data_IF_717971418275
#
_entry.id   IF_717971418275
#
_cell.length_a   1.000
_cell.length_b   1.000
_cell.length_c   1.000
_cell.angle_alpha   90.00
_cell.angle_beta   90.00
_cell.angle_gamma   90.00
#
_symmetry.space_group_name_H-M   'P 1'
#
loop_
_entity.id
_entity.type
_entity.pdbx_description
1 polymer ?
#
# COMPACT_ATOMS: atom_id res chain seq x y z
N UNK A 1 -32.45 -8.13 36.17
CA UNK A 1 -31.25 -9.15 35.54
C UNK A 1 -31.78 -9.99 34.72
N UNK A 2 -31.11 -9.66 33.08
CA UNK A 2 -30.83 -10.15 32.26
C UNK A 2 -29.96 -11.07 31.85
N UNK A 3 -30.00 -12.08 31.87
CA UNK A 3 -29.28 -13.81 31.91
C UNK A 3 -28.19 -13.16 30.97
N UNK A 4 -27.06 -13.44 31.26
CA UNK A 4 -25.41 -13.40 30.56
C UNK A 4 -25.29 -14.69 29.92
N UNK A 5 -26.73 -15.96 29.00
CA UNK A 5 -26.61 -16.92 28.55
C UNK A 5 -26.92 -16.56 26.98
N UNK A 6 -27.46 -16.01 26.98
CA UNK A 6 -27.35 -15.30 24.63
C UNK A 6 -26.68 -14.77 24.38
N UNK A 7 -25.54 -14.06 25.15
CA UNK A 7 -24.70 -13.93 24.33
C UNK A 7 -23.34 -15.12 23.46
N UNK A 8 -23.91 -16.13 24.19
CA UNK A 8 -22.67 -17.21 23.64
C UNK A 8 -22.98 -18.02 22.93
N UNK A 9 -24.27 -17.79 22.19
CA UNK A 9 -24.50 -18.69 21.04
C UNK A 9 -24.06 -18.23 19.94
N UNK A 10 -23.76 -16.86 19.82
CA UNK A 10 -23.69 -16.23 18.53
C UNK A 10 -22.23 -16.42 18.20
N UNK A 11 -21.66 -16.89 19.03
CA UNK A 11 -19.96 -17.34 18.49
C UNK A 11 -19.33 -17.96 18.03
N UNK A 12 -20.15 -19.13 16.93
CA UNK A 12 -19.62 -19.71 16.26
C UNK A 12 -19.64 -19.47 14.63
N UNK A 13 -18.04 -18.48 14.52
CA UNK A 13 -18.45 -18.45 12.63
C UNK A 13 -17.73 -19.27 12.15
N UNK A 14 -18.07 -19.72 11.15
CA UNK A 14 -17.87 -20.60 10.16
C UNK A 14 -16.48 -20.18 9.12
N UNK A 15 -16.18 -18.53 9.52
CA UNK A 15 -14.63 -18.93 8.82
C UNK A 15 -14.30 -19.48 9.77
N UNK A 16 -12.87 -20.56 8.87
CA UNK A 16 -11.81 -21.12 9.30
C UNK A 16 -10.59 -20.04 9.57
N UNK A 17 -10.64 -19.01 10.99
CA UNK A 17 -10.02 -17.97 10.93
C UNK A 17 -8.71 -18.74 11.52
N UNK A 18 -8.31 -20.26 12.04
CA UNK A 18 -7.14 -20.34 12.01
C UNK A 18 -6.07 -21.19 10.98
N UNK A 19 -6.85 -21.17 9.83
CA UNK A 19 -6.08 -22.31 8.98
C UNK A 19 -5.44 -21.53 7.82
N UNK A 20 -6.01 -19.98 7.63
CA UNK A 20 -5.61 -19.18 6.98
C UNK A 20 -4.31 -18.29 7.17
N UNK A 21 -4.16 -17.91 8.51
CA UNK A 21 -3.12 -17.34 9.35
C UNK A 21 -1.88 -17.78 8.97
N UNK A 22 -1.40 -19.16 8.29
CA UNK A 22 -0.33 -19.44 8.18
C UNK A 22 0.54 -19.54 6.81
N UNK A 23 -0.67 -18.83 5.59
CA UNK A 23 0.09 -19.11 4.69
C UNK A 23 0.29 -17.32 4.50
N UNK A 24 1.63 -17.21 4.71
CA UNK A 24 2.41 -15.49 5.08
C UNK A 24 2.53 -15.38 3.67
N UNK A 25 1.41 -14.66 3.31
CA UNK A 25 1.07 -13.24 1.54
C UNK A 25 2.09 -13.03 1.75
N UNK A 26 3.29 -13.58 1.28
CA UNK A 26 4.39 -13.13 0.34
C UNK A 26 4.13 -11.77 -0.69
N UNK A 27 2.55 -11.37 -1.03
CA UNK A 27 2.45 -10.28 -1.39
C UNK A 27 2.86 -9.14 -1.06
N UNK A 28 3.45 -8.37 -1.86
CA UNK A 28 3.62 -6.57 -1.98
C UNK A 28 1.84 -6.05 -1.91
N UNK A 29 1.84 -5.21 -1.33
CA UNK A 29 0.56 -4.16 -1.67
C UNK A 29 0.83 -3.51 -2.42
N UNK A 30 1.82 -2.87 -3.09
CA UNK A 30 2.42 -1.81 -3.73
C UNK A 30 3.32 -2.87 -4.93
N UNK A 31 2.72 -2.27 -6.27
CA UNK A 31 3.76 -2.57 -7.49
C UNK A 31 5.08 -2.59 -7.26
N UNK A 32 5.98 -3.16 -7.79
CA UNK A 32 7.47 -2.69 -8.06
C UNK A 32 7.76 -1.57 -8.26
N UNK A 33 6.94 -1.01 -9.35
CA UNK A 33 7.35 0.10 -9.88
C UNK A 33 6.88 1.70 -9.14
N UNK A 34 5.42 1.06 -8.31
CA UNK A 34 5.00 2.37 -7.06
C UNK A 34 5.92 2.93 -6.26
N UNK A 35 6.92 1.76 -5.74
CA UNK A 35 7.63 2.13 -4.50
C UNK A 35 9.57 2.36 -5.32
N UNK A 36 9.40 2.37 -6.80
CA UNK A 36 10.57 2.78 -7.41
C UNK A 36 12.04 1.40 -7.33
N UNK A 37 11.32 0.19 -7.20
CA UNK A 37 12.27 -0.89 -6.51
C UNK A 37 13.03 -1.37 -7.96
N UNK A 38 12.32 -1.15 -9.19
CA UNK A 38 12.61 -1.61 -10.90
C UNK A 38 13.48 -0.55 -11.26
N UNK A 39 13.16 0.75 -10.54
CA UNK A 39 14.68 1.62 -10.99
C UNK A 39 15.69 1.47 -10.13
N UNK A 40 15.83 0.86 -8.79
CA UNK A 40 16.71 0.53 -8.10
C UNK A 40 17.70 -0.27 -8.90
N UNK A 41 17.42 -1.45 -8.67
CA UNK A 41 17.55 -2.91 -9.45
C UNK A 41 18.62 -2.31 -11.12
N UNK A 42 17.47 -1.65 -11.28
CA UNK A 42 18.36 -1.10 -12.79
C UNK A 42 19.31 -0.24 -12.57
N UNK A 43 19.36 0.59 -11.36
CA UNK A 43 20.61 1.06 -11.60
C UNK A 43 21.83 0.02 -10.29
N UNK A 44 21.46 -0.79 -9.64
CA UNK A 44 22.07 -1.66 -9.60
C UNK A 44 23.64 -2.44 -9.94
N UNK A 45 22.57 -2.95 -11.21
CA UNK A 45 22.99 -3.68 -11.96
C UNK A 45 24.06 -2.64 -12.98
N UNK A 46 23.88 -1.55 -13.66
CA UNK A 46 24.63 -0.55 -14.04
C UNK A 46 25.74 -0.66 -13.48
N UNK A 47 25.69 -0.23 -12.06
CA UNK A 47 26.92 -0.01 -11.09
C UNK A 47 27.68 -1.58 -10.84
N UNK A 48 27.24 -2.66 -11.23
CA UNK A 48 27.44 -4.01 -10.49
C UNK A 48 28.11 -4.03 -11.96
N UNK A 49 27.72 -3.81 -13.13
CA UNK A 49 28.63 -4.02 -14.53
C UNK A 49 29.75 -3.12 -14.79
N UNK A 50 29.39 -1.98 -14.38
CA UNK A 50 31.44 -1.04 -14.12
C UNK A 50 32.54 -1.26 -13.41
N UNK A 51 32.27 -2.36 -12.37
CA UNK A 51 33.28 -2.53 -11.80
C UNK A 51 33.44 -4.03 -12.23
N UNK A 52 35.03 -4.37 -12.84
CA UNK A 52 35.33 -6.18 -12.30
C UNK A 52 35.26 -6.69 -10.80
N UNK A 53 35.28 -7.66 -10.68
CA UNK A 53 34.99 -8.57 -9.35
C UNK A 53 36.46 -8.07 -8.11
N UNK A 54 37.36 -7.75 -8.81
CA UNK A 54 38.89 -7.56 -8.30
C UNK A 54 38.73 -5.67 -7.71
N UNK A 55 38.08 -5.07 -8.86
CA UNK A 55 37.74 -3.57 -8.26
C UNK A 55 36.47 -3.38 -7.54
N UNK A 56 35.38 -4.53 -7.52
CA UNK A 56 34.83 -4.51 -6.15
C UNK A 56 35.37 -4.41 -5.11
N UNK A 57 36.16 -5.49 -5.03
CA UNK A 57 36.92 -5.93 -4.02
C UNK A 57 37.76 -5.09 -3.32
N UNK A 58 38.93 -4.53 -3.86
CA UNK A 58 39.48 -3.14 -3.81
C UNK A 58 38.53 -1.81 -3.01
N UNK A 59 37.51 -1.79 -3.87
CA UNK A 59 36.50 -0.76 -4.10
C UNK A 59 35.99 -1.02 -1.92
N UNK A 60 35.79 -1.95 -1.61
CA UNK A 60 34.97 -2.02 -0.07
C UNK A 60 35.56 -2.33 0.65
N UNK A 61 37.46 -2.71 0.43
CA UNK A 61 38.71 -2.78 1.31
C UNK A 61 38.69 -0.81 1.23
N UNK A 62 38.59 -0.34 0.56
CA UNK A 62 38.83 1.16 0.30
C UNK A 62 37.45 1.55 1.41
N UNK A 63 36.51 1.75 1.26
CA UNK A 63 35.49 2.00 1.76
C UNK A 63 35.43 2.26 3.35
N UNK A 64 35.69 0.47 3.45
CA UNK A 64 35.83 -0.02 4.85
C UNK A 64 36.77 0.72 5.81
N UNK A 65 38.16 1.34 5.00
CA UNK A 65 39.13 2.03 5.28
C UNK A 65 38.60 3.46 6.15
N UNK A 66 37.60 4.46 5.04
CA UNK A 66 37.02 5.43 5.55
C UNK A 66 35.67 5.23 5.65
N UNK A 67 35.57 3.97 5.94
CA UNK A 67 34.00 3.91 6.94
C UNK A 67 34.29 4.00 8.64
N UNK A 68 35.70 3.87 8.70
CA UNK A 68 36.62 4.05 10.42
C UNK A 68 36.39 5.39 11.07
N UNK A 69 35.45 4.78 12.40
CA UNK A 69 35.16 6.45 12.97
C UNK A 69 36.87 6.98 13.59
N UNK A 70 38.17 6.44 13.66
CA UNK A 70 39.38 7.14 13.48
C UNK A 70 40.29 7.70 12.46
N UNK A 71 39.02 7.58 11.20
CA UNK A 71 39.50 8.13 10.02
C UNK A 71 38.94 9.69 9.95
N UNK A 72 39.99 10.40 9.20
CA UNK A 72 39.44 12.00 8.95
C UNK A 72 38.95 11.77 7.69
N UNK A 73 38.84 10.54 7.11
CA UNK A 73 38.29 10.64 5.75
C UNK A 73 36.82 10.95 5.86
N UNK A 74 36.40 11.85 4.54
CA UNK A 74 34.91 12.13 4.25
C UNK A 74 34.34 10.88 3.22
N UNK A 75 33.15 10.48 3.49
CA UNK A 75 32.23 9.93 2.75
C UNK A 75 31.46 10.69 1.28
N UNK A 76 32.35 10.65 0.41
CA UNK A 76 31.18 11.34 -0.48
C UNK A 76 30.04 10.83 -1.05
N UNK A 77 28.51 11.50 -1.54
CA UNK A 77 27.77 11.18 -2.56
C UNK A 77 27.86 10.21 -2.55
N UNK A 78 28.37 10.20 -3.94
CA UNK A 78 29.03 8.68 -4.85
C UNK A 78 29.42 7.69 -4.36
N UNK A 79 30.29 7.96 -3.75
CA UNK A 79 31.00 6.51 -2.72
C UNK A 79 29.89 5.77 -1.92
N UNK A 80 28.99 7.16 -1.22
CA UNK A 80 27.64 6.20 -0.63
C UNK A 80 26.73 5.51 -1.33
N UNK A 81 26.78 6.17 -2.79
CA UNK A 81 25.94 5.87 -3.41
C UNK A 81 26.45 3.93 -4.36
N UNK A 82 27.39 4.18 -4.50
CA UNK A 82 27.84 2.88 -5.16
C UNK A 82 28.06 2.07 -3.85
N UNK A 83 28.21 2.51 -2.91
CA UNK A 83 28.24 1.03 -1.95
C UNK A 83 26.52 0.05 -1.72
N UNK A 84 25.83 1.14 -1.44
CA UNK A 84 24.45 0.90 -1.84
C UNK A 84 23.73 0.05 -2.72
N UNK A 85 24.29 0.27 -3.98
CA UNK A 85 23.81 -0.78 -5.11
C UNK A 85 25.06 -1.88 -5.04
N UNK A 86 26.00 -1.79 -5.03
CA UNK A 86 26.84 -2.88 -4.64
C UNK A 86 27.11 -4.08 -3.66
N UNK A 87 25.95 -3.83 -2.32
CA UNK A 87 25.77 -4.37 -1.35
C UNK A 87 25.05 -5.62 -1.30
N UNK A 88 25.94 -6.99 -1.44
CA UNK A 88 25.37 -8.18 -1.61
C UNK A 88 24.54 -8.60 -0.13
N UNK A 89 23.83 -9.76 -0.07
CA UNK A 89 23.48 -10.17 1.13
C UNK A 89 24.14 -10.78 2.28
N UNK A 90 25.81 -10.06 2.48
CA UNK A 90 26.59 -11.07 2.86
C UNK A 90 26.57 -9.85 4.26
N UNK A 91 27.25 -10.25 5.61
CA UNK A 91 27.13 -9.76 6.98
C UNK A 91 27.84 -8.44 6.90
N UNK A 92 29.40 -8.90 6.35
CA UNK A 92 30.02 -7.80 5.81
C UNK A 92 29.79 -6.52 4.94
N UNK A 93 28.95 -6.60 4.09
CA UNK A 93 28.42 -5.80 2.99
C UNK A 93 27.52 -4.84 3.61
N UNK A 94 26.29 -5.18 4.50
CA UNK A 94 25.21 -4.82 5.54
C UNK A 94 25.78 -3.30 6.36
N UNK A 95 26.83 -4.31 7.39
CA UNK A 95 27.97 -3.90 8.10
C UNK A 95 28.53 -2.42 7.91
N UNK A 96 29.49 -2.51 6.87
CA UNK A 96 29.94 -1.96 5.87
C UNK A 96 29.01 -0.45 5.41
N UNK A 97 28.15 -1.04 4.72
CA UNK A 97 27.01 0.00 4.54
C UNK A 97 26.12 0.93 5.77
N UNK A 98 26.19 0.33 6.86
CA UNK A 98 25.67 0.63 8.08
C UNK A 98 26.68 2.02 8.80
N UNK A 99 28.12 1.12 8.65
CA UNK A 99 29.00 2.36 9.61
C UNK A 99 28.97 3.73 8.20
N UNK A 100 29.12 3.44 6.84
CA UNK A 100 29.38 4.78 5.96
C UNK A 100 28.05 5.12 5.95
N UNK A 101 26.83 4.87 6.21
CA UNK A 101 25.49 5.86 6.24
C UNK A 101 25.60 6.39 7.72
N UNK A 102 26.45 5.93 8.69
CA UNK A 102 26.26 6.70 10.28
C UNK A 102 27.16 7.92 10.27
N UNK A 103 28.50 7.60 9.38
CA UNK A 103 29.25 8.49 9.34
C UNK A 103 29.43 9.49 8.61
N UNK A 104 28.24 9.27 7.45
CA UNK A 104 28.09 9.93 6.18
C UNK A 104 26.33 11.22 6.73
N UNK A 105 26.20 10.84 7.59
CA UNK A 105 24.77 11.24 8.41
C UNK A 105 25.65 12.21 9.69
N UNK A 106 27.09 12.00 10.46
CA UNK A 106 27.40 12.63 11.69
C UNK A 106 27.88 13.74 10.76
N UNK A 107 28.22 13.20 9.10
CA UNK A 107 29.05 14.51 8.40
C UNK A 107 28.53 15.93 8.39
N UNK A 108 29.05 16.86 8.07
CA UNK A 108 28.29 18.50 7.99
C UNK A 108 27.84 18.59 6.74
N UNK A 109 26.29 18.61 6.89
CA UNK A 109 25.40 19.26 5.82
C UNK A 109 26.33 19.83 4.79
N UNK A 110 27.31 20.61 5.54
CA UNK A 110 27.76 21.94 4.31
C UNK A 110 28.47 21.01 3.31
N UNK A 111 29.49 20.04 3.80
CA UNK A 111 30.37 19.49 3.36
C UNK A 111 29.89 18.13 2.13
N UNK A 112 28.64 18.04 2.21
CA UNK A 112 27.05 17.07 0.86
C UNK A 112 27.19 18.04 -0.26
N UNK A 113 27.70 16.93 -1.15
CA UNK A 113 27.35 17.75 -2.25
C UNK A 113 26.30 17.24 -2.82
N UNK A 114 25.34 18.44 -2.82
CA UNK A 114 23.84 17.70 -3.82
C UNK A 114 23.10 17.66 -2.60
N UNK A 115 21.73 17.36 -2.93
CA UNK A 115 20.23 17.33 -2.57
C UNK A 115 20.12 15.95 -2.52
N UNK A 116 21.11 15.16 -2.60
CA UNK A 116 20.24 13.53 -2.71
C UNK A 116 20.02 12.74 -1.69
N UNK A 117 18.58 12.29 -1.45
CA UNK A 117 18.08 11.86 -0.21
C UNK A 117 18.42 9.78 -0.74
N UNK A 118 18.80 9.93 0.41
CA UNK A 118 19.71 8.30 0.33
C UNK A 118 18.19 7.76 1.10
N UNK A 119 17.62 8.15 2.51
CA UNK A 119 16.45 7.34 3.07
C UNK A 119 15.64 6.02 1.83
N UNK A 120 14.85 6.17 1.01
CA UNK A 120 14.28 6.04 0.15
C UNK A 120 15.16 4.89 -0.88
N UNK A 121 16.45 5.17 -1.20
CA UNK A 121 17.30 3.96 -2.03
C UNK A 121 17.72 3.05 -0.64
N UNK A 122 18.52 3.52 0.20
CA UNK A 122 18.34 2.46 1.10
C UNK A 122 17.93 1.72 1.55
N UNK A 123 16.20 1.71 1.89
CA UNK A 123 15.17 1.36 2.01
C UNK A 123 14.92 0.22 0.56
N UNK A 124 15.01 0.62 -0.26
CA UNK A 124 14.76 -0.11 -1.10
C UNK A 124 15.89 -0.96 -1.84
N UNK A 125 17.31 -0.87 -0.90
CA UNK A 125 17.90 -1.94 -1.07
C UNK A 125 17.91 -2.97 0.04
N UNK A 126 17.02 -2.82 1.72
CA UNK A 126 17.09 -3.96 2.24
C UNK A 126 15.64 -4.39 1.57
N UNK A 127 14.76 -3.76 0.86
CA UNK A 127 13.41 -4.05 0.66
C UNK A 127 13.93 -5.61 -0.38
N UNK A 128 15.20 -5.21 -1.49
CA UNK A 128 15.67 -6.28 -2.77
C UNK A 128 16.46 -7.26 -1.75
N UNK A 129 16.93 -7.18 -1.11
CA UNK A 129 17.87 -7.75 0.08
C UNK A 129 16.60 -9.12 0.65
N UNK A 130 15.73 -8.53 1.03
CA UNK A 130 14.38 -8.88 1.69
C UNK A 130 15.46 -8.44 3.38
N UNK A 131 15.82 -7.84 4.11
CA UNK A 131 15.80 -7.65 5.51
C UNK A 131 15.24 -6.83 6.47
N UNK A 132 13.87 -7.51 6.84
CA UNK A 132 13.08 -6.05 7.21
C UNK A 132 13.58 -6.00 9.00
N UNK A 133 14.17 -7.04 9.40
CA UNK A 133 14.42 -6.62 10.84
C UNK A 133 16.14 -5.61 10.90
N UNK A 134 16.62 -5.62 9.65
CA UNK A 134 17.99 -4.77 9.87
C UNK A 134 17.60 -3.40 9.61
N UNK A 135 16.74 -3.50 8.45
CA UNK A 135 15.85 -2.01 8.19
C UNK A 135 14.96 -1.33 9.21
N UNK A 136 14.22 -2.08 9.77
CA UNK A 136 13.82 -1.61 11.03
C UNK A 136 14.79 -1.08 12.03
N UNK A 137 15.49 -1.95 12.71
CA UNK A 137 16.36 -1.68 13.16
C UNK A 137 17.23 -0.24 13.52
N UNK A 138 17.94 -0.40 12.26
CA UNK A 138 18.73 0.86 11.40
C UNK A 138 17.43 2.13 11.20
N UNK A 139 16.30 1.72 10.98
CA UNK A 139 15.51 2.95 11.10
C UNK A 139 14.92 3.58 12.30
N UNK A 140 15.47 3.03 13.13
CA UNK A 140 15.05 3.43 14.77
C UNK A 140 16.24 3.38 15.94
N UNK A 141 17.36 3.44 15.13
CA UNK A 141 18.95 3.98 15.52
C UNK A 141 19.12 5.66 15.23
N UNK A 142 19.01 5.85 16.80
CA UNK A 142 19.48 7.35 17.27
C UNK A 142 20.24 7.79 16.16
N UNK A 143 21.26 7.19 16.00
CA UNK A 143 22.65 7.78 15.21
C UNK A 143 22.07 8.35 13.52
N UNK A 144 20.76 7.66 13.54
CA UNK A 144 20.54 7.69 11.84
C UNK A 144 19.12 9.19 11.63
N UNK A 145 18.68 9.72 12.94
CA UNK A 145 17.91 10.83 13.07
C UNK A 145 17.95 11.66 11.75
N UNK A 146 17.12 12.24 11.18
CA UNK A 146 16.81 12.96 10.00
C UNK A 146 17.51 11.95 8.72
N UNK A 147 17.85 10.85 8.30
CA UNK A 147 18.13 10.16 7.69
C UNK A 147 17.23 9.78 6.82
N UNK A 148 16.18 9.20 7.56
CA UNK A 148 14.81 8.57 6.91
C UNK A 148 13.61 9.53 6.75
N UNK A 149 13.76 10.54 6.85
CA UNK A 149 12.84 11.90 7.21
C UNK A 149 12.04 11.64 6.13
N UNK A 150 12.07 11.33 5.29
CA UNK A 150 11.22 11.07 3.56
C UNK A 150 9.89 9.97 3.54
N UNK A 151 8.76 10.47 3.63
CA UNK A 151 8.09 9.89 3.16
C UNK A 151 7.67 8.10 2.70
N UNK A 152 8.61 8.34 1.53
CA UNK A 152 8.68 7.42 0.58
C UNK A 152 10.05 6.03 1.60
N UNK A 153 10.33 6.49 2.40
CA UNK A 153 10.93 5.52 3.26
C UNK A 153 10.42 4.91 4.31
N UNK A 154 9.44 5.40 4.65
CA UNK A 154 8.46 4.63 5.35
C UNK A 154 7.53 3.93 5.03
N UNK A 155 7.35 4.05 3.81
CA UNK A 155 6.27 3.64 2.91
C UNK A 155 7.06 2.40 2.42
N UNK A 156 8.05 2.43 1.88
CA UNK A 156 9.01 1.04 1.31
C UNK A 156 9.09 0.63 2.89
N UNK A 157 9.60 0.81 4.18
CA UNK A 157 9.63 -0.24 4.98
C UNK A 157 8.27 -0.70 5.58
N UNK A 158 7.44 0.08 5.68
CA UNK A 158 5.96 -0.47 5.72
C UNK A 158 5.65 -1.86 5.03
N UNK A 159 5.68 -1.52 3.93
CA UNK A 159 5.68 -2.92 2.83
C UNK A 159 6.49 -3.75 2.47
N UNK A 160 7.63 -3.89 2.66
CA UNK A 160 8.58 -4.55 3.45
C UNK A 160 8.17 -5.76 4.65
N UNK A 161 8.01 -4.96 6.16
CA UNK A 161 7.25 -5.34 6.99
C UNK A 161 6.03 -6.16 6.87
N UNK A 162 4.70 -5.62 5.66
CA UNK A 162 3.96 -5.94 5.30
C UNK A 162 4.47 -7.90 5.05
N UNK A 163 4.81 -7.66 3.92
CA UNK A 163 5.43 -8.95 3.29
C UNK A 163 5.79 -9.90 4.36
N UNK A 164 6.40 -9.61 4.96
CA UNK A 164 7.57 -10.49 6.10
C UNK A 164 6.18 -10.50 7.75
N UNK A 165 5.57 -9.97 7.22
CA UNK A 165 3.81 -10.72 7.98
C UNK A 165 4.14 -9.51 9.31
N UNK A 166 5.29 -8.71 9.65
CA UNK A 166 5.72 -7.65 11.02
C UNK A 166 4.38 -6.94 10.92
N UNK A 167 3.05 -7.46 11.01
CA UNK A 167 1.76 -5.99 11.06
C UNK A 167 2.34 -4.85 12.61
N UNK A 168 2.50 -5.60 13.71
CA UNK A 168 2.63 -4.86 14.91
C UNK A 168 3.68 -3.69 14.82
N UNK A 169 5.13 -4.17 13.75
CA UNK A 169 6.08 -2.93 14.01
C UNK A 169 5.11 -1.82 12.65
N UNK A 170 4.77 -2.28 11.67
CA UNK A 170 3.89 -1.28 11.09
C UNK A 170 3.20 -0.29 11.83
N UNK A 171 2.29 -0.37 13.24
CA UNK A 171 1.85 0.21 14.08
C UNK A 171 2.46 0.90 14.21
N UNK A 172 3.67 0.67 14.94
CA UNK A 172 4.97 1.03 15.60
C UNK A 172 5.74 2.28 14.96
N UNK A 173 5.99 2.37 13.21
CA UNK A 173 6.22 2.45 12.32
C UNK A 173 5.76 3.96 12.09
N UNK A 174 4.11 3.74 11.73
CA UNK A 174 3.55 4.53 11.82
C UNK A 174 2.97 6.15 13.09
N UNK A 175 3.53 5.21 14.64
CA UNK A 175 3.36 6.40 15.36
C UNK A 175 4.60 7.00 15.44
N UNK A 176 5.66 7.00 14.65
CA UNK A 176 6.95 7.88 14.42
C UNK A 176 6.53 8.72 13.92
N UNK A 177 5.83 8.54 12.44
CA UNK A 177 5.50 9.38 11.66
C UNK A 177 4.50 10.82 12.33
N UNK A 178 3.98 10.02 13.18
CA UNK A 178 3.01 11.50 13.69
C UNK A 178 3.79 12.10 14.50
N UNK A 179 4.47 11.69 15.54
CA UNK A 179 5.30 12.29 16.49
C UNK A 179 6.31 13.14 15.58
N UNK A 180 6.85 12.79 14.91
CA UNK A 180 7.87 13.57 13.88
C UNK A 180 7.39 14.50 13.22
N UNK A 181 5.83 14.67 12.91
CA UNK A 181 5.47 15.30 11.74
C UNK A 181 5.88 15.74 10.61
N UNK A 182 5.89 14.63 9.85
CA UNK A 182 6.91 14.43 8.72
C UNK A 182 5.89 15.30 7.47
N UNK A 183 6.81 15.97 6.99
CA UNK A 183 6.24 16.62 5.56
C UNK A 183 4.62 17.15 5.82
N UNK A 184 4.09 17.66 7.76
CA UNK A 184 2.93 18.30 7.52
C UNK A 184 1.81 16.93 7.12
N UNK A 185 2.01 16.15 6.96
CA UNK A 185 0.98 15.20 6.56
C UNK A 185 0.78 13.89 7.73
N UNK A 186 -0.65 14.82 8.94
CA UNK A 186 -0.55 13.65 9.92
C UNK A 186 -1.26 12.31 9.19
N UNK A 187 -1.78 11.85 8.14
CA UNK A 187 -2.25 10.89 7.42
C UNK A 187 -1.95 10.66 6.06
N UNK A 188 -0.78 10.92 5.82
CA UNK A 188 -0.25 10.33 4.31
C UNK A 188 -1.14 8.99 3.59
N UNK A 189 -1.84 9.11 2.49
CA UNK A 189 -2.51 7.82 1.70
C UNK A 189 -1.97 6.79 1.73
N UNK A 190 -0.82 6.67 1.49
CA UNK A 190 -0.05 5.19 0.93
C UNK A 190 0.08 5.15 2.25
N UNK A 191 0.68 5.57 3.34
CA UNK A 191 1.27 4.82 4.71
C UNK A 191 0.01 4.25 5.38
N UNK A 192 -1.44 5.43 5.36
CA UNK A 192 -2.72 5.28 5.93
C UNK A 192 -2.95 3.61 5.32
N UNK A 193 -3.11 3.63 4.30
CA UNK A 193 -3.58 2.16 3.51
C UNK A 193 -2.27 1.14 4.19
N UNK A 194 -1.21 0.86 4.09
CA UNK A 194 -0.65 0.16 4.67
C UNK A 194 -0.60 -0.28 6.64
N UNK A 195 -1.13 0.47 7.29
CA UNK A 195 -1.90 0.89 8.56
C UNK A 195 -3.13 -0.31 8.62
N UNK A 196 -4.16 0.42 7.66
CA UNK A 196 -5.19 -0.34 7.88
C UNK A 196 -5.50 -2.10 7.55
N UNK A 197 -4.61 -2.10 6.62
CA UNK A 197 -3.68 -3.54 6.10
C UNK A 197 -3.12 -4.33 7.22
N UNK A 198 -2.29 -3.76 7.82
CA UNK A 198 -2.18 -4.22 8.70
C UNK A 198 -3.08 -4.70 10.33
N UNK A 199 -3.90 -3.49 10.55
CA UNK A 199 -5.26 -4.14 11.04
C UNK A 199 -5.81 -4.99 10.90
N UNK A 200 -6.43 -4.98 9.43
CA UNK A 200 -6.92 -5.93 8.87
C UNK A 200 -6.47 -7.51 9.28
N UNK A 201 -5.37 -7.60 9.06
CA UNK A 201 -4.34 -8.90 8.62
C UNK A 201 -4.03 -9.30 10.33
N UNK A 202 -3.59 -8.28 12.09
CA UNK A 202 -3.89 -8.91 13.16
C UNK A 202 -4.94 -9.13 13.36
N UNK A 203 -6.19 -8.88 12.65
CA UNK A 203 -7.98 -8.91 13.04
C UNK A 203 -7.96 -9.36 14.76
N UNK A 204 -7.45 -8.19 15.56
CA UNK A 204 -7.58 -8.21 17.19
C UNK A 204 -8.87 -7.03 17.49
N UNK A 205 -9.25 -7.05 18.65
CA UNK A 205 -9.99 -6.45 18.85
C UNK A 205 -9.52 -5.06 19.35
N UNK A 206 -8.01 -5.15 19.58
CA UNK A 206 -7.01 -3.96 19.88
C UNK A 206 -6.83 -3.18 18.50
N UNK A 207 -6.62 -3.67 17.52
CA UNK A 207 -6.26 -3.67 16.32
C UNK A 207 -7.28 -2.77 15.80
N UNK A 208 -8.64 -3.27 15.68
CA UNK A 208 -10.25 -2.48 15.22
C UNK A 208 -10.38 -1.27 16.14
N UNK A 209 -10.03 -1.34 17.41
CA UNK A 209 -10.46 -0.39 18.03
C UNK A 209 -9.65 0.65 17.39
N UNK A 210 -7.92 0.23 17.79
CA UNK A 210 -6.95 1.62 16.94
C UNK A 210 -7.79 2.09 15.15
N UNK A 211 -8.04 1.32 14.77
CA UNK A 211 -8.62 1.41 13.48
C UNK A 211 -9.85 2.28 13.08
N UNK A 212 -10.80 2.32 13.81
CA UNK A 212 -11.60 3.17 14.34
C UNK A 212 -11.57 4.28 14.74
N UNK A 213 -11.09 4.66 15.92
CA UNK A 213 -9.90 5.61 16.40
C UNK A 213 -9.33 6.54 15.01
N UNK A 214 -8.43 5.77 14.68
CA UNK A 214 -7.65 6.34 13.06
C UNK A 214 -8.54 6.68 12.15
N UNK A 215 -9.86 6.17 12.18
CA UNK A 215 -10.44 6.30 11.10
C UNK A 215 -11.42 7.54 11.06
N UNK A 216 -11.81 7.95 12.69
CA UNK A 216 -12.70 9.30 13.14
C UNK A 216 -11.72 10.11 12.84
N UNK A 217 -10.33 9.85 13.76
CA UNK A 217 -9.36 11.53 13.41
C UNK A 217 -9.11 11.69 12.28
N UNK A 218 -9.18 10.79 11.11
CA UNK A 218 -8.92 11.27 9.30
C UNK A 218 -9.99 11.91 9.28
N UNK A 219 -11.38 11.65 9.17
CA UNK A 219 -12.34 12.13 8.90
C UNK A 219 -12.68 13.69 9.49
N UNK A 220 -12.82 13.63 11.20
CA UNK A 220 -12.54 14.65 11.59
C UNK A 220 -11.60 16.14 11.12
N UNK A 221 -10.05 15.71 10.69
CA UNK A 221 -9.11 16.12 9.90
C UNK A 221 -9.54 16.85 8.43
N UNK A 222 -10.90 15.81 7.81
CA UNK A 222 -11.22 16.48 6.51
C UNK A 222 -10.45 15.65 5.65
N UNK A 223 -9.48 14.45 5.63
CA UNK A 223 -9.15 13.77 4.74
C UNK A 223 -9.80 12.67 4.63
N UNK A 224 -9.94 12.94 2.88
CA UNK A 224 -10.32 11.67 2.07
C UNK A 224 -9.96 10.62 2.12
N UNK A 225 -9.79 9.18 2.65
CA UNK A 225 -9.16 8.23 2.27
C UNK A 225 -9.40 7.38 0.83
N UNK A 226 -8.39 6.57 0.16
CA UNK A 226 -8.21 6.00 -0.47
C UNK A 226 -9.33 4.86 -0.55
N UNK A 227 -9.72 4.19 -1.84
CA UNK A 227 -10.65 3.01 -1.75
C UNK A 227 -10.08 2.04 -1.06
N UNK A 228 -8.76 1.54 -1.26
CA UNK A 228 -8.43 0.18 -0.75
C UNK A 228 -8.51 0.38 0.58
N UNK A 229 -7.87 1.84 1.15
CA UNK A 229 -8.12 1.76 2.97
C UNK A 229 -9.27 1.57 3.14
N UNK A 230 -10.64 2.31 2.47
CA UNK A 230 -11.63 1.89 2.84
C UNK A 230 -11.82 0.11 2.40
N UNK A 231 -11.64 -0.46 1.54
CA UNK A 231 -11.99 -1.45 1.40
C UNK A 231 -11.46 -2.76 2.88
N UNK A 232 -10.28 -2.10 3.15
CA UNK A 232 -9.11 -2.77 4.29
C UNK A 232 -10.11 -2.52 5.36
N UNK A 233 -10.72 -1.29 6.14
CA UNK A 233 -11.51 -1.17 7.44
C UNK A 233 -12.66 -1.53 7.53
N UNK A 234 -12.94 -1.97 6.25
CA UNK A 234 -14.73 -2.69 5.77
C UNK A 234 -14.58 -3.87 6.26
N UNK A 235 -13.44 -4.52 5.11
CA UNK A 235 -13.44 -5.90 5.84
C UNK A 235 -13.07 -6.42 7.08
N UNK A 236 -12.24 -5.23 7.54
CA UNK A 236 -11.84 -5.75 9.19
C UNK A 236 -13.06 -5.74 10.39
N UNK A 237 -13.79 -4.63 9.75
CA UNK A 237 -14.93 -4.57 10.72
C UNK A 237 -15.57 -5.72 10.71
N UNK A 238 -16.11 -6.56 9.47
CA UNK A 238 -16.70 -7.74 9.35
C UNK A 238 -16.48 -8.65 10.10
N UNK A 239 -14.91 -8.85 9.93
CA UNK A 239 -14.24 -9.85 10.70
C UNK A 239 -14.24 -9.58 11.98
N UNK A 240 -14.74 -8.33 12.78
CA UNK A 240 -14.77 -7.89 14.18
C UNK A 240 -16.75 -7.55 14.26
N UNK A 241 -17.34 -8.43 13.74
CA UNK A 241 -18.72 -8.83 14.00
C UNK A 241 -19.43 -7.49 13.99
N UNK A 242 -18.69 -6.17 13.00
CA UNK A 242 -19.54 -5.14 13.20
C UNK A 242 -19.76 -4.89 11.90
N UNK A 243 -20.80 -5.64 11.20
CA UNK A 243 -21.10 -5.38 9.45
C UNK A 243 -21.73 -3.69 9.10
N UNK A 244 -22.41 -3.31 10.09
CA UNK A 244 -23.08 -1.87 10.29
C UNK A 244 -21.94 -1.34 10.24
N UNK A 245 -20.70 -1.05 11.05
CA UNK A 245 -19.03 0.11 10.85
C UNK A 245 -18.91 -0.55 8.86
N UNK A 246 -18.92 -1.67 8.29
CA UNK A 246 -18.56 -1.88 6.68
C UNK A 246 -19.75 -1.35 6.04
N UNK A 247 -20.59 -1.17 6.37
CA UNK A 247 -21.28 -0.30 5.50
C UNK A 247 -21.65 0.97 5.33
N UNK A 248 -21.51 1.55 6.84
CA UNK A 248 -21.16 2.78 6.77
C UNK A 248 -20.16 3.09 6.58
N UNK A 249 -18.51 2.89 6.57
CA UNK A 249 -17.44 3.12 5.89
C UNK A 249 -17.75 3.01 4.30
N UNK A 250 -18.14 2.27 3.78
CA UNK A 250 -18.73 1.88 2.34
C UNK A 250 -19.13 2.92 1.86
N UNK A 251 -20.35 3.88 2.00
CA UNK A 251 -21.06 4.59 2.14
C UNK A 251 -20.45 5.83 1.16
N UNK A 252 -18.93 6.02 2.00
CA UNK A 252 -18.39 7.00 1.97
C UNK A 252 -17.43 7.03 0.67
N UNK A 253 -17.95 6.25 -0.88
CA UNK A 253 -16.78 6.09 -1.86
C UNK A 253 -18.12 6.68 -2.54
N UNK A 254 -17.66 7.59 -3.20
CA UNK A 254 -18.52 8.05 -4.36
C UNK A 254 -18.49 6.99 -5.63
N UNK A 255 -17.85 6.29 -6.06
CA UNK A 255 -18.05 4.87 -7.03
C UNK A 255 -18.53 3.89 -6.23
N UNK A 256 -19.38 2.88 -5.81
CA UNK A 256 -19.35 1.60 -5.78
C UNK A 256 -19.86 0.51 -6.68
N UNK A 257 -19.54 0.92 -7.52
CA UNK A 257 -19.11 0.04 -8.56
C UNK A 257 -18.47 -0.93 -8.37
N UNK A 258 -16.98 -0.89 -7.31
CA UNK A 258 -15.64 -1.09 -7.53
C UNK A 258 -15.92 -2.91 -6.88
N UNK A 259 -15.13 -3.78 -7.47
CA UNK A 259 -15.36 -5.11 -7.45
C UNK A 259 -15.71 -5.39 -5.94
N UNK A 260 -14.18 -5.03 -5.26
CA UNK A 260 -13.94 -5.15 -3.56
C UNK A 260 -15.11 -4.63 -2.93
N UNK A 261 -15.63 -3.58 -3.22
CA UNK A 261 -16.41 -2.78 -2.15
C UNK A 261 -17.58 -3.98 -2.58
N UNK A 262 -18.63 -3.80 -3.84
CA UNK A 262 -19.39 -4.72 -4.04
C UNK A 262 -19.12 -6.11 -3.41
N UNK A 263 -18.62 -7.35 -3.21
CA UNK A 263 -18.51 -8.39 -2.41
C UNK A 263 -18.21 -8.12 -1.05
N UNK A 264 -17.49 -6.93 -0.10
CA UNK A 264 -17.84 -6.34 0.89
C UNK A 264 -19.37 -6.29 1.43
N UNK A 265 -19.93 -5.46 0.93
CA UNK A 265 -21.13 -4.93 0.94
C UNK A 265 -22.20 -5.93 1.00
N UNK A 266 -22.30 -7.67 0.01
CA UNK A 266 -23.24 -8.36 -0.24
C UNK A 266 -22.31 -9.37 1.01
N UNK A 267 -21.51 -9.16 1.45
CA UNK A 267 -21.26 -9.85 2.80
C UNK A 267 -21.55 -9.12 4.44
N UNK A 268 -21.72 -8.21 4.18
CA UNK A 268 -22.10 -7.14 5.46
C UNK A 268 -23.43 -7.54 5.38
N UNK A 269 -23.87 -7.44 4.74
CA UNK A 269 -25.49 -7.79 4.29
C UNK A 269 -26.33 -9.03 4.58
N UNK A 270 -25.11 -9.67 4.12
CA UNK A 270 -25.92 -11.41 4.60
C UNK A 270 -25.70 -11.60 6.00
N UNK A 271 -24.43 -11.08 6.87
CA UNK A 271 -23.94 -10.67 7.84
C UNK A 271 -25.28 -10.39 9.30
N UNK A 272 -25.62 -9.19 8.71
CA UNK A 272 -26.84 -8.07 9.43
C UNK A 272 -28.13 -9.06 8.93
N UNK A 273 -28.39 -10.23 8.39
CA UNK A 273 -29.56 -11.32 7.70
C UNK A 273 -30.42 -10.12 7.28
N UNK A 274 -30.12 -9.66 6.51
CA UNK A 274 -30.47 -8.23 5.00
C UNK A 274 -30.41 -8.96 3.82
N UNK A 275 -30.68 -10.83 3.63
CA UNK A 275 -30.21 -11.30 1.92
C UNK A 275 -31.34 -10.11 0.98
N UNK A 276 -32.17 -10.04 1.22
CA UNK A 276 -33.42 -9.34 0.29
C UNK A 276 -32.54 -8.40 -0.36
N UNK A 277 -31.89 -7.73 0.72
CA UNK A 277 -30.77 -6.35 -0.18
C UNK A 277 -29.80 -6.48 -0.80
N UNK A 278 -29.26 -8.08 -0.69
CA UNK A 278 -28.05 -8.23 -1.62
C UNK A 278 -28.68 -9.05 -3.14
N UNK A 279 -29.68 -9.59 -2.94
CA UNK A 279 -30.26 -9.55 -4.43
C UNK A 279 -29.75 -8.33 -5.55
N UNK A 280 -30.35 -7.68 -5.26
CA UNK A 280 -30.34 -6.00 -6.29
C UNK A 280 -28.59 -6.08 -6.41
N UNK A 281 -27.69 -5.97 -5.64
CA UNK A 281 -26.56 -5.93 -5.90
C UNK A 281 -25.98 -7.08 -6.77
N UNK A 282 -26.40 -8.28 -6.31
CA UNK A 282 -25.82 -9.50 -7.27
C UNK A 282 -26.77 -9.18 -8.79
N UNK A 283 -27.82 -9.10 -9.03
CA UNK A 283 -28.51 -8.80 -10.15
C UNK A 283 -27.75 -7.46 -11.08
N UNK A 284 -27.07 -6.02 -10.34
CA UNK A 284 -26.52 -5.24 -10.59
C UNK A 284 -25.42 -5.59 -11.85
N UNK A 285 -24.73 -6.75 -11.71
CA UNK A 285 -23.81 -6.80 -12.73
C UNK A 285 -24.09 -7.43 -13.56
N UNK A 286 -25.33 -8.08 -13.62
CA UNK A 286 -25.91 -8.97 -15.07
C UNK A 286 -26.40 -8.03 -16.06
N UNK A 287 -26.97 -7.01 -15.32
CA UNK A 287 -27.44 -5.78 -16.31
C UNK A 287 -26.64 -4.38 -16.53
N UNK A 288 -25.30 -4.77 -16.38
CA UNK A 288 -24.41 -3.47 -17.47
C UNK A 288 -24.24 -3.92 -18.39
N UNK A 289 -25.26 -2.56 -19.41
CA UNK A 289 -24.83 -2.18 -20.23
C UNK A 289 -23.16 -2.24 -20.73
N UNK A 290 -22.84 -3.16 -21.79
CA UNK A 290 -21.41 -2.64 -22.16
C UNK A 290 -21.19 -1.55 -22.74
N UNK A 291 -20.35 -0.33 -22.43
CA UNK A 291 -20.15 0.69 -23.01
C UNK A 291 -19.90 0.73 -24.35
N UNK A 292 -20.69 1.04 -25.75
CA UNK A 292 -20.02 0.83 -26.86
C UNK A 292 -18.37 1.67 -27.09
N UNK A 293 -18.06 1.77 -26.38
CA UNK A 293 -16.54 2.65 -26.71
C UNK A 293 -15.42 1.55 -26.04
N UNK A 294 -14.84 1.21 -27.54
CA UNK A 294 -13.97 0.03 -27.07
C UNK A 294 -12.58 0.25 -26.08
N UNK A 295 -13.34 0.32 -24.97
CA UNK A 295 -12.54 0.05 -23.94
C UNK A 295 -12.11 -1.04 -23.23
N UNK A 296 -11.07 -1.72 -22.25
CA UNK A 296 -10.90 -3.23 -21.78
C UNK A 296 -11.92 -2.86 -20.78
N UNK A 297 -13.47 -4.07 -20.95
CA UNK A 297 -14.26 -4.20 -19.86
C UNK A 297 -13.76 -5.05 -18.96
N UNK A 298 -13.50 -4.00 -17.78
CA UNK A 298 -13.39 -4.97 -16.58
C UNK A 298 -14.54 -5.47 -16.48
N UNK A 299 -14.41 -7.10 -16.44
CA UNK A 299 -15.42 -7.77 -15.85
C UNK A 299 -15.51 -7.34 -14.18
N UNK A 300 -16.67 -7.40 -13.88
CA UNK A 300 -17.48 -7.39 -12.43
C UNK A 300 -17.43 -8.69 -11.84
N UNK A 301 -16.65 -9.40 -10.92
CA UNK A 301 -16.77 -10.67 -10.74
C UNK A 301 -16.89 -10.75 -9.34
N UNK A 302 -17.63 -11.73 -8.59
CA UNK A 302 -17.81 -12.10 -7.18
C UNK A 302 -16.95 -13.06 -7.17
N UNK A 303 -16.70 -12.95 -6.15
CA UNK A 303 -15.51 -14.39 -5.33
C UNK A 303 -16.27 -15.34 -5.00
N UNK A 304 -15.88 -16.38 -5.40
CA UNK A 304 -16.28 -17.92 -4.95
C UNK A 304 -16.90 -18.16 -3.66
N UNK A 305 -15.96 -17.25 -2.43
CA UNK A 305 -16.53 -17.75 -0.99
C UNK A 305 -16.95 -16.42 -0.68
N UNK A 306 -18.00 -15.63 -1.33
CA UNK A 306 -19.16 -14.51 -1.38
C UNK A 306 -19.71 -15.23 -1.63
N UNK A 307 -19.96 -15.90 -2.94
CA UNK A 307 -21.14 -16.60 -3.13
C UNK A 307 -21.35 -17.82 -2.22
N UNK A 308 -20.35 -18.43 -1.56
CA UNK A 308 -20.74 -19.52 -0.90
C UNK A 308 -21.61 -18.96 0.33
N UNK A 309 -21.15 -17.85 1.21
CA UNK A 309 -21.71 -16.88 2.47
C UNK A 309 -23.32 -16.77 1.79
N UNK A 310 -23.22 -16.55 1.12
CA UNK A 310 -24.99 -15.74 0.44
C UNK A 310 -25.47 -16.80 0.32
N UNK A 311 -25.34 -18.12 -0.17
CA UNK A 311 -25.69 -19.51 0.06
C UNK A 311 -26.37 -19.74 1.43
N UNK A 312 -25.23 -19.86 2.10
CA UNK A 312 -25.22 -20.23 3.65
C UNK A 312 -26.30 -19.53 4.37
N UNK A 313 -26.62 -18.23 4.26
CA UNK A 313 -27.15 -17.57 4.55
C UNK A 313 -28.44 -17.28 4.29
N UNK A 314 -28.69 -17.82 3.13
CA UNK A 314 -30.06 -18.36 2.20
C UNK A 314 -30.80 -19.18 3.10
N UNK A 315 -29.75 -20.67 2.95
CA UNK A 315 -30.20 -21.92 3.56
C UNK A 315 -31.05 -21.44 5.24
N UNK A 316 -30.18 -20.57 6.18
CA UNK A 316 -30.83 -20.21 7.53
C UNK A 316 -31.96 -19.29 7.47
N UNK A 317 -32.51 -18.70 6.06
CA UNK A 317 -33.62 -18.16 6.41
C UNK A 317 -35.37 -18.70 6.29
N UNK A 318 -35.02 -19.93 5.68
CA UNK A 318 -35.98 -21.02 5.34
C UNK A 318 -37.23 -20.74 4.36
N UNK A 319 -36.56 -19.81 3.27
CA UNK A 319 -37.33 -18.77 2.47
C UNK A 319 -37.35 -19.62 1.22
N UNK A 320 -38.48 -20.31 0.57
CA UNK A 320 -38.24 -21.29 -0.53
C UNK A 320 -38.44 -19.73 -1.84
N UNK A 321 -39.04 -18.52 -1.70
CA UNK A 321 -38.84 -17.90 -2.80
C UNK A 321 -37.86 -17.19 -3.03
N UNK A 322 -36.89 -16.94 -1.72
CA UNK A 322 -35.72 -16.69 -1.65
C UNK A 322 -34.80 -17.27 -2.10
N UNK A 323 -34.41 -18.71 -2.34
CA UNK A 323 -34.04 -19.96 -2.36
C UNK A 323 -33.73 -20.05 -3.95
N UNK A 324 -35.33 -19.65 -4.68
CA UNK A 324 -35.24 -20.17 -5.89
C UNK A 324 -35.04 -18.74 -6.74
N UNK A 325 -35.01 -17.24 -6.23
CA UNK A 325 -34.43 -16.47 -6.93
C UNK A 325 -33.08 -16.34 -6.82
N UNK A 326 -32.44 -16.55 -5.71
CA UNK A 326 -31.11 -16.89 -5.54
C UNK A 326 -30.71 -17.97 -6.28
N UNK A 327 -30.98 -18.40 -6.72
CA UNK A 327 -30.22 -20.29 -7.54
C UNK A 327 -30.52 -19.29 -9.08
N UNK A 328 -31.72 -18.82 -9.36
CA UNK A 328 -32.09 -18.54 -10.56
C UNK A 328 -30.61 -17.01 -10.86
N UNK A 329 -30.42 -16.53 -10.01
CA UNK A 329 -29.19 -15.12 -10.45
C UNK A 329 -27.85 -15.82 -10.54
N UNK A 330 -27.65 -16.66 -9.33
CA UNK A 330 -26.56 -17.64 -9.17
C UNK A 330 -25.83 -18.38 -10.58
N UNK A 331 -27.18 -19.02 -11.33
CA UNK A 331 -27.15 -19.63 -12.37
C UNK A 331 -26.37 -18.66 -13.48
N UNK A 332 -27.57 -17.84 -13.87
CA UNK A 332 -26.83 -16.76 -14.46
C UNK A 332 -24.91 -16.23 -14.43
N UNK A 333 -25.01 -16.04 -13.05
CA UNK A 333 -23.61 -15.61 -12.66
C UNK A 333 -22.48 -16.39 -13.35
N UNK A 334 -22.79 -17.70 -13.56
CA UNK A 334 -22.02 -18.80 -13.59
C UNK A 334 -22.12 -18.89 -15.23
N UNK A 335 -23.00 -18.73 -15.62
CA UNK A 335 -23.29 -18.72 -17.27
C UNK A 335 -22.95 -17.53 -17.97
N UNK A 336 -22.45 -16.51 -17.58
CA UNK A 336 -21.78 -15.54 -17.87
C UNK A 336 -20.34 -15.29 -17.43
N UNK A 337 -19.64 -16.31 -16.57
CA UNK A 337 -18.61 -16.47 -16.07
C UNK A 337 -18.18 -14.75 -14.96
N UNK A 338 -18.92 -14.91 -14.78
CA UNK A 338 -18.98 -13.38 -14.05
C UNK A 338 -18.62 -14.03 -12.03
N UNK A 339 -18.63 -15.32 -11.89
CA UNK A 339 -17.89 -15.79 -10.66
C UNK A 339 -16.32 -15.89 -10.84
N UNK A 340 -15.46 -15.11 -9.73
CA UNK A 340 -14.30 -15.58 -10.06
C UNK A 340 -13.53 -16.46 -8.46
N UNK A 341 -12.62 -17.87 -8.70
CA UNK A 341 -12.06 -18.48 -8.09
C UNK A 341 -11.25 -17.78 -6.88
N UNK A 342 -11.23 -16.50 -7.38
CA UNK A 342 -10.35 -15.79 -6.26
C UNK A 342 -11.12 -15.77 -5.13
N UNK A 343 -10.27 -15.55 -3.88
CA UNK A 343 -10.48 -15.11 -2.28
C UNK A 343 -11.10 -13.80 -2.42
N UNK A 344 -11.76 -13.43 -1.42
CA UNK A 344 -12.21 -12.06 -1.21
C UNK A 344 -10.81 -11.29 -0.66
N UNK A 345 -10.05 -12.28 0.64
CA UNK A 345 -8.53 -12.16 0.75
C UNK A 345 -7.29 -11.60 -0.19
N UNK A 346 -7.36 -12.17 -0.87
CA UNK A 346 -6.91 -12.40 -2.64
C UNK A 346 -6.84 -11.01 -3.23
N UNK A 347 -8.27 -10.78 -3.48
CA UNK A 347 -8.58 -9.53 -4.17
C UNK A 347 -8.20 -8.20 -2.92
N UNK A 348 -8.44 -8.00 -1.65
CA UNK A 348 -7.90 -7.36 -0.90
C UNK A 348 -6.78 -7.19 -0.83
N UNK A 349 -5.66 -8.12 -0.66
CA UNK A 349 -4.33 -8.03 -0.74
C UNK A 349 -3.62 -8.01 -2.34
N UNK A 350 -4.58 -7.77 -3.45
CA UNK A 350 -3.87 -7.87 -4.45
C UNK A 350 -3.27 -6.16 -4.82
N UNK A 351 -1.98 -6.69 -5.90
CA UNK A 351 -1.29 -4.83 -5.86
C UNK A 351 -1.79 -3.88 -6.61
N UNK A 352 -1.14 -2.59 -5.85
CA UNK A 352 -2.32 -1.66 -6.41
C UNK A 352 -1.03 -1.33 -7.59
N UNK A 353 -1.53 -1.61 -8.83
CA UNK A 353 -1.11 -1.22 -9.78
C UNK A 353 -0.78 0.92 -10.36
N UNK A 354 0.04 1.07 -10.33
CA UNK A 354 0.19 2.26 -11.08
C UNK A 354 -0.32 2.48 -12.65
N UNK A 355 -1.55 3.37 -12.76
CA UNK A 355 -2.64 3.90 -13.74
C UNK A 355 -1.22 4.63 -14.56
N UNK A 356 -0.40 4.36 -15.26
CA UNK A 356 0.55 5.39 -16.12
C UNK A 356 -0.28 6.56 -16.45
N UNK A 357 -0.47 7.86 -15.92
CA UNK A 357 -1.29 8.60 -17.24
C UNK A 357 -0.33 8.68 -18.60
N UNK A 358 -1.29 8.16 -19.40
CA UNK A 358 -1.29 8.54 -20.85
C UNK A 358 -1.10 9.76 -20.93
N UNK A 359 0.16 10.70 -20.73
CA UNK A 359 0.58 12.29 -20.99
C UNK A 359 0.23 12.04 -22.14
N UNK A 360 -0.70 12.59 -22.86
CA UNK A 360 -1.48 12.98 -24.01
C UNK A 360 -0.94 14.29 -25.09
N UNK A 361 0.05 14.98 -24.14
CA UNK A 361 1.45 15.14 -24.54
C UNK A 361 2.10 14.57 -24.92
N UNK A 362 2.14 14.42 -26.48
CA UNK A 362 3.48 13.86 -27.19
C UNK A 362 4.53 15.66 -27.47
N UNK A 363 5.26 15.49 -26.47
CA UNK A 363 6.40 16.04 -26.17
C UNK A 363 7.39 15.46 -26.36
N UNK A 364 7.88 14.73 -27.35
CA UNK A 364 9.44 14.29 -27.38
C UNK A 364 10.52 14.78 -26.98
N UNK A 365 10.24 14.37 -25.56
CA UNK A 365 12.06 14.60 -24.49
C UNK A 365 13.21 14.10 -25.14
N UNK A 366 13.90 15.14 -26.48
CA UNK A 366 15.10 14.63 -26.56
C UNK A 366 15.83 14.86 -25.17
N UNK A 367 16.28 13.78 -25.12
CA UNK A 367 17.87 14.15 -23.30
C UNK A 367 19.17 14.04 -24.44
N UNK A 368 19.11 15.60 -24.31
CA UNK A 368 20.40 15.83 -25.11
C UNK A 368 20.45 17.13 -24.36
N UNK A 369 21.98 16.67 -23.19
CA UNK A 369 22.70 17.74 -22.67
C UNK A 369 22.67 19.15 -23.19
N UNK A 370 22.50 20.16 -22.81
CA UNK A 370 23.18 20.97 -22.70
C UNK A 370 23.05 22.46 -21.74
N UNK A 371 23.88 22.88 -20.73
CA UNK A 371 23.95 24.18 -20.65
C UNK A 371 24.01 25.36 -21.70
N UNK A 372 23.20 26.05 -21.48
CA UNK A 372 23.64 27.70 -21.93
C UNK A 372 22.51 28.90 -21.38
N UNK A 373 22.86 29.13 -20.76
CA UNK A 373 22.33 30.56 -20.39
C UNK A 373 21.22 31.37 -20.83
N UNK A 374 20.01 32.16 -19.81
CA UNK A 374 19.57 33.05 -19.83
C UNK A 374 18.19 33.17 -20.86
N UNK A 375 17.55 33.02 -20.83
CA UNK A 375 16.07 34.04 -21.66
C UNK A 375 15.44 34.00 -20.16
N UNK A 376 14.64 35.10 -20.54
CA UNK A 376 13.60 35.77 -19.26
C UNK A 376 12.64 35.40 -19.99
N UNK A 377 11.60 34.74 -18.96
CA UNK A 377 9.94 34.27 -19.11
C UNK A 377 9.45 35.24 -18.88
N UNK A 378 9.00 35.46 -20.39
CA UNK A 378 7.48 36.52 -20.76
C UNK A 378 6.43 35.96 -19.95
N UNK A 379 5.65 36.60 -18.95
CA UNK A 379 4.41 36.40 -18.31
C UNK A 379 3.60 36.30 -19.44
N UNK A 380 2.76 35.72 -19.59
CA UNK A 380 1.35 35.57 -20.30
C UNK A 380 0.89 35.67 -19.25
N UNK A 381 0.51 37.12 -19.60
CA UNK A 381 -0.71 37.69 -19.03
C UNK A 381 -1.73 37.38 -19.27
N UNK A 382 -2.56 36.84 -18.48
CA UNK A 382 -3.69 35.92 -18.94
C UNK A 382 -5.06 37.23 -18.33
N UNK A 383 -5.03 37.82 -19.43
CA UNK A 383 -6.61 38.96 -19.72
C UNK A 383 -8.13 38.07 -19.75
N UNK A 384 -8.69 38.34 -18.43
CA UNK A 384 -9.61 38.07 -18.65
C UNK A 384 -10.86 39.27 -19.49
N UNK A 385 -11.38 38.34 -20.35
CA UNK A 385 -11.80 39.21 -21.59
C UNK A 385 -13.33 40.31 -20.93
N UNK A 386 -13.33 41.37 -20.40
CA UNK A 386 -13.92 42.47 -20.11
C UNK A 386 -15.26 42.31 -20.58
N UNK A 387 -16.31 42.78 -19.95
CA UNK A 387 -17.66 43.12 -19.84
C UNK A 387 -17.96 43.67 -21.11
N UNK A 388 -16.91 44.83 -22.01
CA UNK A 388 -16.75 45.52 -22.78
C UNK A 388 -16.56 44.77 -24.24
N UNK A 389 -16.14 43.29 -24.04
CA UNK A 389 -15.31 42.97 -25.51
C UNK A 389 -17.04 41.97 -25.91
N UNK A 390 -17.72 41.98 -25.01
CA UNK A 390 -18.92 41.40 -25.66
C UNK A 390 -20.69 42.32 -26.39
N UNK A 391 -19.77 43.85 -26.95
CA UNK A 391 -21.03 44.40 -27.31
C UNK A 391 -20.38 44.79 -28.78
#
# INVERSE_FOLDING_TARGET
MFSKSLINLCRQRLYPTKVLQNVLCKRSLYERAAIGLDKYEFFREKIQNQFSEPDKQLFRERMNSFADPESNSLIFTEDLKQIVHMAGDNETDLTLVEKMMKKYNKQNQGLRFGNFTFGPVVMRMYYHLNKPDIALKLFNDPEMDGFFNHLSSYQILMDLLFINGKFDEILTVYKSIQERQLQIAKFPKGVMMLVFAACYKLNTTESFEYACKLWSDQQEAGHSPIRKTITFFAANAINQNSPHIALEVITSVRNQSYVTLRNIKVVALCDLGRIFDALPLLRSVLSVDQPMSGGPVIKQTYCRDVINLVKSAAEKHDDKELSLELDRILNQLEELNMISETTLDSLLCSEIKMVERLDTNNRESVVGASYQSGRPFKKREFRRPGITDLL
#
